data_IF_628940333416
#
_entry.id   IF_628940333416
#
_cell.length_a   1.000
_cell.length_b   1.000
_cell.length_c   1.000
_cell.angle_alpha   90.00
_cell.angle_beta   90.00
_cell.angle_gamma   90.00
#
_symmetry.space_group_name_H-M   'P 1'
#
loop_
_entity.id
_entity.type
_entity.pdbx_description
1 polymer ?
#
# COMPACT_ATOMS: atom_id res chain seq x y z
N UNK A 1 11.58 6.32 -6.38
CA UNK A 1 11.94 5.35 -4.81
C UNK A 1 11.30 4.35 -5.64
N UNK A 2 12.58 3.37 -4.97
CA UNK A 2 11.60 1.88 -5.19
C UNK A 2 10.88 1.29 -4.10
N UNK A 3 9.85 0.56 -4.52
CA UNK A 3 8.80 -0.53 -3.43
C UNK A 3 9.08 -1.28 -3.51
N UNK A 4 9.28 -2.29 -2.58
CA UNK A 4 9.27 -4.00 -2.63
C UNK A 4 8.38 -4.33 -1.08
N UNK A 5 7.13 -5.22 -1.84
CA UNK A 5 6.40 -5.69 -1.01
C UNK A 5 5.75 -6.77 -0.99
N UNK A 6 5.37 -7.96 -0.32
CA UNK A 6 4.42 -8.80 0.01
C UNK A 6 3.14 -9.07 0.38
N UNK A 7 2.59 -9.22 -0.41
CA UNK A 7 0.62 -9.64 0.11
C UNK A 7 0.39 -10.85 0.70
N UNK A 8 -0.03 -10.81 2.10
CA UNK A 8 0.13 -11.86 2.89
C UNK A 8 -0.82 -12.72 2.50
N UNK A 9 -1.95 -12.61 1.64
CA UNK A 9 -2.93 -13.31 1.38
C UNK A 9 -2.80 -14.57 0.16
N UNK A 10 -1.75 -13.87 -0.32
CA UNK A 10 -1.18 -14.87 -1.69
C UNK A 10 0.15 -15.35 -1.84
N UNK A 11 1.36 -14.45 -0.60
CA UNK A 11 2.81 -14.94 -0.53
C UNK A 11 3.43 -13.93 -1.33
N UNK A 12 2.42 -13.51 -2.10
CA UNK A 12 3.11 -12.73 -3.89
C UNK A 12 3.61 -11.59 -3.51
N UNK A 13 5.76 -11.63 -4.00
CA UNK A 13 5.70 -10.18 -3.44
C UNK A 13 5.57 -8.94 -5.34
N UNK A 14 5.66 -8.05 -4.86
CA UNK A 14 5.72 -6.97 -5.99
C UNK A 14 6.48 -5.71 -6.10
N UNK A 15 6.71 -5.06 -6.78
CA UNK A 15 7.88 -4.15 -6.77
C UNK A 15 7.32 -2.61 -7.85
N UNK A 16 7.39 -1.36 -7.52
CA UNK A 16 7.20 -0.25 -8.13
C UNK A 16 7.87 0.44 -8.14
N UNK A 17 8.67 1.18 -9.45
CA UNK A 17 9.02 2.57 -9.18
C UNK A 17 7.39 3.58 -8.32
N UNK A 18 8.11 4.16 -7.02
CA UNK A 18 7.12 5.09 -6.72
C UNK A 18 7.89 6.61 -7.05
N UNK A 19 6.62 7.29 -7.40
CA UNK A 19 7.10 9.01 -7.87
C UNK A 19 5.87 9.73 -7.24
N UNK A 20 6.08 10.42 -6.32
CA UNK A 20 5.05 11.41 -6.00
C UNK A 20 5.59 12.85 -6.50
N UNK A 21 4.76 13.97 -7.52
CA UNK A 21 4.52 14.98 -7.82
C UNK A 21 4.67 15.97 -6.17
N UNK A 22 6.14 16.67 -5.87
CA UNK A 22 5.56 17.53 -4.96
C UNK A 22 4.47 18.82 -4.95
N UNK A 23 4.16 19.31 -6.08
CA UNK A 23 2.81 19.62 -6.17
C UNK A 23 1.54 19.25 -5.25
N UNK A 24 1.69 18.00 -5.96
CA UNK A 24 0.06 17.04 -5.48
C UNK A 24 0.26 16.86 -3.91
N UNK A 25 1.81 17.00 -3.36
CA UNK A 25 1.72 17.15 -1.51
C UNK A 25 0.98 17.64 -1.30
N UNK A 26 -0.17 17.57 -0.15
CA UNK A 26 -1.26 18.57 0.79
C UNK A 26 0.18 19.41 1.27
N UNK A 27 -0.42 20.50 1.77
CA UNK A 27 0.32 21.46 1.91
C UNK A 27 -0.43 22.69 2.94
N UNK A 28 0.19 22.47 4.49
CA UNK A 28 -0.92 22.94 5.48
C UNK A 28 -0.45 25.23 5.22
N UNK A 29 -0.76 25.61 4.83
CA UNK A 29 -0.58 26.81 4.62
C UNK A 29 -0.19 27.87 6.07
N UNK A 30 -0.72 27.53 6.95
CA UNK A 30 -0.25 27.91 8.01
C UNK A 30 0.80 27.60 9.09
N UNK A 31 1.54 26.73 8.76
CA UNK A 31 2.70 25.72 9.63
C UNK A 31 4.24 25.35 8.96
N UNK A 32 3.69 25.17 7.77
CA UNK A 32 4.87 24.63 6.54
C UNK A 32 5.05 22.97 6.77
N UNK A 33 4.38 22.71 8.00
CA UNK A 33 4.64 20.72 8.05
C UNK A 33 3.87 20.01 7.12
N UNK A 34 4.86 19.43 6.85
CA UNK A 34 4.61 17.93 5.86
C UNK A 34 3.13 17.13 6.30
N UNK A 35 2.34 16.92 5.89
CA UNK A 35 1.06 16.06 5.91
C UNK A 35 1.27 14.45 6.10
N UNK A 36 0.94 14.38 6.22
CA UNK A 36 0.87 12.83 7.26
C UNK A 36 0.40 11.99 6.10
N UNK A 37 1.67 10.96 5.24
CA UNK A 37 1.06 10.37 4.03
C UNK A 37 0.91 9.25 4.56
N UNK A 38 0.12 8.01 4.15
CA UNK A 38 -0.11 7.01 4.11
C UNK A 38 -0.44 5.53 3.32
N UNK A 39 0.80 4.68 3.39
CA UNK A 39 0.95 3.43 2.66
C UNK A 39 -0.21 2.43 3.33
N UNK A 40 -0.96 2.62 1.63
CA UNK A 40 -2.16 1.41 1.24
C UNK A 40 -1.43 0.15 0.52
N UNK A 41 -1.81 -1.05 1.31
CA UNK A 41 -1.29 -1.95 0.29
C UNK A 41 -2.59 -2.96 -0.05
N UNK A 42 -3.19 -2.92 -1.41
CA UNK A 42 -4.18 -3.98 -1.75
C UNK A 42 -3.49 -5.16 -2.52
N UNK A 43 -4.78 -5.69 -3.18
CA UNK A 43 -5.03 -7.02 -3.85
C UNK A 43 -3.77 -6.83 -5.24
N UNK A 44 -3.39 -8.16 -5.67
CA UNK A 44 -2.61 -8.21 -6.98
C UNK A 44 -1.85 -6.79 -7.03
N UNK A 45 -0.80 -6.71 -5.96
CA UNK A 45 0.17 -5.79 -5.80
C UNK A 45 -0.69 -4.33 -6.38
N UNK A 46 -1.66 -3.84 -5.69
CA UNK A 46 -2.15 -2.68 -5.75
C UNK A 46 -0.99 -2.20 -4.28
N UNK A 47 -0.53 -0.46 -4.69
CA UNK A 47 0.03 0.20 -3.32
C UNK A 47 -0.65 1.69 -3.92
N UNK A 48 -1.18 2.20 -2.57
CA UNK A 48 -2.19 3.70 -2.61
C UNK A 48 -1.50 3.85 -2.05
N UNK A 49 -1.25 5.66 -2.52
CA UNK A 49 -0.62 6.63 -1.27
C UNK A 49 -1.82 7.48 -1.09
N UNK A 50 -2.10 7.37 0.30
CA UNK A 50 -2.94 8.22 0.61
C UNK A 50 -1.98 9.58 1.31
N UNK A 51 -3.00 10.67 1.72
CA UNK A 51 -2.98 11.97 1.81
C UNK A 51 -3.80 12.51 2.74
N UNK A 52 -3.81 13.44 3.27
CA UNK A 52 -5.38 14.69 3.62
C UNK A 52 -5.47 15.63 3.14
N UNK A 53 -6.89 16.23 2.85
CA UNK A 53 -6.80 17.67 2.25
C UNK A 53 -6.46 18.38 3.56
N UNK A 54 -6.04 19.71 3.33
CA UNK A 54 -5.85 20.85 4.25
C UNK A 54 -6.94 21.58 4.72
N UNK A 55 -7.92 21.63 4.63
CA UNK A 55 -9.25 22.24 4.62
C UNK A 55 -10.23 21.75 6.61
N UNK A 56 -10.86 22.78 7.05
CA UNK A 56 -10.53 22.58 8.11
C UNK A 56 -11.66 20.94 8.74
N UNK A 57 -12.10 20.36 7.96
CA UNK A 57 -12.50 18.92 8.25
C UNK A 57 -11.53 18.36 6.94
N UNK A 58 -10.90 17.64 7.37
CA UNK A 58 -9.40 17.09 6.76
C UNK A 58 -10.41 15.75 6.21
N UNK A 59 -10.58 15.56 4.97
CA UNK A 59 -11.02 14.20 4.29
C UNK A 59 -9.55 13.57 3.43
N UNK A 60 -10.03 12.13 3.86
CA UNK A 60 -8.38 11.30 2.99
C UNK A 60 -8.95 11.55 1.68
N UNK A 61 -7.65 11.61 0.51
CA UNK A 61 -7.60 11.64 -0.59
C UNK A 61 -6.52 10.77 -1.10
N UNK A 62 -6.48 9.96 -2.51
CA UNK A 62 -5.12 9.26 -2.98
C UNK A 62 -4.70 9.69 -3.54
N UNK A 63 -3.62 10.16 -3.14
CA UNK A 63 -2.29 11.15 -4.68
C UNK A 63 -1.74 9.93 -5.74
N UNK A 64 -1.59 8.92 -5.39
CA UNK A 64 -1.03 8.01 -6.47
C UNK A 64 -1.61 6.25 -6.14
N UNK A 65 -1.54 5.70 -6.90
CA UNK A 65 -1.97 4.50 -7.23
C UNK A 65 -1.78 3.69 -8.74
N UNK A 66 -0.36 2.58 -7.49
CA UNK A 66 0.42 2.06 -8.55
C UNK A 66 -0.38 0.36 -8.86
N UNK A 67 -0.11 0.04 -9.80
CA UNK A 67 0.09 -1.82 -10.05
C UNK A 67 1.38 -2.29 -10.19
N UNK A 68 2.04 -2.79 -8.98
CA UNK A 68 3.04 -3.48 -8.93
C UNK A 68 3.97 -4.43 -10.19
N UNK A 69 4.94 -4.28 -10.50
CA UNK A 69 4.83 -5.94 -11.37
C UNK A 69 5.26 -7.01 -10.56
N UNK A 70 5.39 -8.21 -11.06
CA UNK A 70 5.33 -9.23 -9.57
C UNK A 70 6.66 -9.88 -9.75
N UNK A 71 7.41 -9.63 -9.03
CA UNK A 71 8.89 -10.42 -8.52
C UNK A 71 8.98 -11.95 -7.92
N UNK A 72 8.85 -12.55 -8.49
CA UNK A 72 8.74 -13.91 -7.74
C UNK A 72 9.95 -14.58 -7.15
N UNK A 73 11.44 -14.23 -7.54
CA UNK A 73 12.43 -14.17 -6.92
C UNK A 73 12.43 -13.33 -5.26
N UNK A 74 11.14 -12.97 -4.39
CA UNK A 74 10.96 -12.08 -3.61
C UNK A 74 10.11 -12.36 -2.71
N UNK A 75 8.96 -13.64 -3.67
CA UNK A 75 8.23 -14.39 -2.79
C UNK A 75 8.20 -14.72 -1.56
N UNK A 76 7.37 -14.65 -0.30
CA UNK A 76 7.66 -14.89 0.72
C UNK A 76 5.99 -15.31 1.71
N UNK A 77 6.54 -16.44 2.10
CA UNK A 77 5.40 -16.89 3.41
C UNK A 77 5.84 -16.50 5.13
N UNK A 78 5.56 -15.42 5.32
CA UNK A 78 5.21 -15.39 6.70
C UNK A 78 4.40 -15.58 7.60
N UNK A 79 3.33 -16.77 6.99
CA UNK A 79 3.02 -17.29 7.96
C UNK A 79 3.27 -18.30 8.89
N UNK A 80 4.57 -18.72 8.73
CA UNK A 80 5.40 -19.34 9.85
C UNK A 80 6.19 -18.89 11.12
N UNK A 81 6.48 -17.43 10.63
CA UNK A 81 6.88 -16.59 11.65
C UNK A 81 6.13 -15.09 11.89
N UNK A 82 4.49 -15.54 12.49
CA UNK A 82 4.40 -14.42 12.38
C UNK A 82 4.38 -13.17 13.46
N UNK A 83 5.41 -13.45 13.98
CA UNK A 83 6.32 -12.71 15.20
C UNK A 83 7.37 -12.06 14.77
N UNK A 84 7.63 -12.21 13.44
CA UNK A 84 8.95 -12.02 13.39
C UNK A 84 8.97 -10.34 12.73
N UNK A 85 7.77 -9.71 12.57
CA UNK A 85 7.89 -8.33 12.51
C UNK A 85 6.16 -7.48 13.50
N UNK A 86 6.54 -6.53 13.41
CA UNK A 86 5.53 -5.84 14.37
C UNK A 86 4.12 -6.18 14.00
N UNK A 87 3.07 -5.83 13.86
CA UNK A 87 1.46 -5.71 13.15
C UNK A 87 1.67 -6.84 12.95
N UNK A 88 2.28 -8.56 11.82
CA UNK A 88 2.28 -8.96 11.34
C UNK A 88 1.35 -10.68 12.15
N UNK A 89 1.72 -10.63 13.13
CA UNK A 89 0.41 -11.52 14.47
C UNK A 89 -0.75 -10.96 14.09
N UNK A 90 -1.11 -9.51 14.39
CA UNK A 90 -2.72 -8.95 13.69
C UNK A 90 -2.98 -9.29 12.91
N UNK A 91 -2.41 -8.32 11.35
CA UNK A 91 -2.20 -8.87 10.27
C UNK A 91 -3.32 -10.13 10.15
N UNK A 92 -2.18 -11.81 10.56
CA UNK A 92 -2.79 -12.66 10.02
C UNK A 92 -4.07 -13.34 11.27
N UNK A 93 -3.92 -12.16 12.53
CA UNK A 93 -5.21 -12.59 13.06
C UNK A 93 -6.71 -11.86 12.35
N UNK A 94 -6.60 -11.18 11.75
CA UNK A 94 -7.51 -10.72 11.36
C UNK A 94 -8.12 -11.59 10.14
N UNK A 95 -9.97 -11.17 10.16
CA UNK A 95 -10.54 -11.89 8.74
C UNK A 95 -10.63 -10.80 7.92
N UNK A 96 -9.35 -11.16 6.60
CA UNK A 96 -10.66 -10.60 5.58
C UNK A 96 -11.45 -10.84 4.45
N UNK A 97 -11.98 -9.97 4.10
CA UNK A 97 -13.14 -10.14 3.21
C UNK A 97 -12.47 -11.09 1.75
N UNK A 98 -13.45 -12.14 1.11
CA UNK A 98 -12.72 -12.24 -0.01
C UNK A 98 -12.50 -11.19 -0.87
N UNK A 99 -11.24 -11.27 -1.99
CA UNK A 99 -11.02 -10.26 -2.81
C UNK A 99 -11.42 -10.12 -4.03
N UNK A 100 -12.47 -8.95 -4.46
CA UNK A 100 -13.33 -8.47 -5.24
C UNK A 100 -12.97 -9.18 -6.65
N UNK A 101 -14.11 -9.72 -7.60
CA UNK A 101 -13.08 -9.73 -9.09
C UNK A 101 -13.21 -8.75 -9.28
N UNK A 102 -13.54 -7.98 -8.79
CA UNK A 102 -12.98 -6.57 -9.65
C UNK A 102 -11.99 -5.70 -8.63
N UNK A 103 -10.83 -5.73 -9.53
CA UNK A 103 -9.87 -5.15 -8.39
C UNK A 103 -9.04 -4.03 -9.68
N UNK A 104 -8.25 -3.05 -9.16
CA UNK A 104 -8.08 -2.09 -9.90
C UNK A 104 -6.61 -2.48 -10.25
N UNK A 105 -5.81 -2.88 -9.71
CA UNK A 105 -5.45 -3.89 -10.36
C UNK A 105 -5.47 -5.24 -10.78
N UNK A 106 -4.74 -5.72 -12.08
CA UNK A 106 -5.38 -6.95 -13.02
C UNK A 106 -4.85 -8.17 -11.91
N UNK A 107 -5.11 -9.42 -11.89
CA UNK A 107 -4.52 -10.40 -11.39
C UNK A 107 -3.69 -10.84 -12.02
N UNK A 108 -2.22 -10.69 -11.49
CA UNK A 108 -1.18 -11.21 -12.40
C UNK A 108 -0.78 -12.91 -12.78
N UNK A 109 -0.46 -12.89 -13.95
CA UNK A 109 -0.19 -14.18 -14.43
C UNK A 109 0.19 -14.89 -13.66
N UNK A 110 0.40 -16.30 -13.80
CA UNK A 110 1.03 -17.35 -12.70
C UNK A 110 2.16 -17.03 -13.28
#
# INVERSE_FOLDING_TARGET
>A
MEAVWVELLSNRAYRADVTLDAGDLPRTASLGETVELKVIFGPHGLLVIGGERTEANPQPIDLEMICGARSPANDRDYSKNPREFAGLFEAYSDTYPPVSPQTHCPEPRA
#
